data_IF_736048693110
#
_entry.id   IF_736048693110
#
_cell.length_a   1.000
_cell.length_b   1.000
_cell.length_c   1.000
_cell.angle_alpha   90.00
_cell.angle_beta   90.00
_cell.angle_gamma   90.00
#
_symmetry.space_group_name_H-M   'P 1'
#
loop_
_entity.id
_entity.type
_entity.pdbx_description
1 polymer ?
#
# COMPACT_ATOMS: atom_id res chain seq x y z
N UNK A 1 13.36 34.45 15.14
CA UNK A 1 13.83 33.21 15.29
C UNK A 1 12.81 32.23 14.94
N UNK A 2 12.63 31.51 13.83
CA UNK A 2 11.94 30.39 13.49
C UNK A 2 12.62 29.10 14.22
N UNK A 3 11.59 28.82 15.28
CA UNK A 3 12.06 27.65 16.16
C UNK A 3 12.20 26.51 15.10
N UNK A 4 13.07 25.30 15.24
CA UNK A 4 13.46 24.12 14.44
C UNK A 4 12.56 23.61 15.09
N UNK A 5 11.85 22.62 13.78
CA UNK A 5 10.53 21.65 14.08
C UNK A 5 11.02 20.51 15.31
N UNK A 6 12.26 20.28 16.03
CA UNK A 6 12.31 19.60 17.08
C UNK A 6 12.40 20.43 18.56
N UNK A 7 12.16 21.84 18.49
CA UNK A 7 11.98 22.77 19.28
C UNK A 7 10.73 23.18 19.47
N UNK A 8 9.69 22.48 18.88
CA UNK A 8 7.80 23.40 19.14
C UNK A 8 7.45 22.15 19.57
N UNK A 9 6.60 22.69 21.00
CA UNK A 9 5.67 22.02 21.14
C UNK A 9 4.37 21.31 19.99
N UNK A 10 3.83 19.90 20.09
CA UNK A 10 3.09 19.37 19.42
C UNK A 10 2.00 19.90 20.17
N UNK A 11 1.22 20.16 19.39
CA UNK A 11 -0.38 20.70 19.54
C UNK A 11 -1.45 19.85 20.08
N UNK A 12 -2.15 19.52 21.06
CA UNK A 12 -3.36 18.68 21.27
C UNK A 12 -4.00 17.99 19.91
N UNK A 13 -4.28 17.48 19.57
CA UNK A 13 -5.48 16.66 18.38
C UNK A 13 -6.64 16.12 18.79
N UNK A 14 -7.81 16.41 17.96
CA UNK A 14 -8.79 15.58 18.19
C UNK A 14 -9.37 14.83 17.19
N UNK A 15 -10.08 13.58 17.25
CA UNK A 15 -11.07 12.97 15.80
C UNK A 15 -12.22 12.66 16.32
N UNK A 16 -13.58 12.68 15.58
CA UNK A 16 -14.44 12.10 16.34
C UNK A 16 -14.82 11.62 14.80
N UNK A 17 -15.13 10.33 15.27
CA UNK A 17 -15.62 9.30 14.38
C UNK A 17 -16.92 8.35 14.69
N UNK A 18 -18.33 8.23 13.95
CA UNK A 18 -19.03 7.70 14.00
C UNK A 18 -18.99 6.40 14.11
N UNK A 19 -20.07 5.40 14.36
CA UNK A 19 -19.82 3.84 13.96
C UNK A 19 -19.94 3.56 12.59
N UNK A 20 -18.07 3.07 12.84
CA UNK A 20 -18.06 2.49 10.88
C UNK A 20 -18.21 0.88 10.71
N UNK A 21 -18.06 0.34 9.76
CA UNK A 21 -17.52 -1.15 9.67
C UNK A 21 -16.22 -1.61 10.15
N UNK A 22 -15.14 -0.38 9.96
CA UNK A 22 -13.98 -0.80 10.16
C UNK A 22 -13.46 -0.82 11.70
N UNK A 23 -12.34 -1.74 11.86
CA UNK A 23 -12.24 -1.09 13.34
C UNK A 23 -10.41 -0.29 13.38
N UNK A 24 -10.78 0.42 14.32
CA UNK A 24 -9.77 1.31 14.53
C UNK A 24 -8.70 1.04 15.11
N UNK A 25 -6.97 0.51 15.28
CA UNK A 25 -5.95 0.44 16.26
C UNK A 25 -5.43 1.99 16.27
N UNK A 26 -5.74 2.75 17.39
CA UNK A 26 -4.66 3.65 18.00
C UNK A 26 -3.55 3.19 18.68
N UNK A 27 -2.09 3.72 18.38
CA UNK A 27 -0.89 3.30 18.42
C UNK A 27 -0.63 4.72 19.36
N UNK A 28 -0.49 4.86 20.16
CA UNK A 28 0.30 6.11 20.94
C UNK A 28 2.14 5.71 21.21
N UNK A 29 2.98 6.68 20.11
CA UNK A 29 4.23 6.55 19.86
C UNK A 29 4.79 7.24 21.44
N UNK A 30 4.55 8.48 21.40
CA UNK A 30 4.80 9.51 22.37
C UNK A 30 3.80 9.89 23.01
N UNK A 31 3.92 10.55 24.35
CA UNK A 31 2.84 11.62 25.22
C UNK A 31 1.69 10.46 25.58
N UNK A 32 0.44 10.75 25.33
CA UNK A 32 -1.18 10.04 25.78
C UNK A 32 -2.06 10.59 25.09
N UNK A 33 -3.10 9.84 24.89
CA UNK A 33 -4.21 10.06 24.48
C UNK A 33 -5.53 9.20 25.17
N UNK A 34 -6.72 10.57 25.27
CA UNK A 34 -7.99 9.77 25.92
C UNK A 34 -8.51 9.20 24.31
N UNK A 35 -9.57 8.27 25.13
CA UNK A 35 -10.11 7.26 23.72
C UNK A 35 -11.89 7.06 24.50
N UNK A 36 -12.89 7.88 24.37
CA UNK A 36 -13.97 8.13 24.44
C UNK A 36 -14.70 7.02 23.55
N UNK A 37 -15.08 5.69 23.77
CA UNK A 37 -15.54 4.72 23.30
C UNK A 37 -17.09 4.11 23.62
N UNK A 38 -18.40 4.16 23.00
CA UNK A 38 -19.26 3.95 23.72
C UNK A 38 -19.49 4.45 25.02
N UNK A 39 -19.26 3.43 26.30
CA UNK A 39 -19.93 4.22 27.69
C UNK A 39 -18.78 4.35 28.38
N UNK A 40 -17.19 4.15 27.72
CA UNK A 40 -16.11 3.96 28.43
C UNK A 40 -15.27 5.53 27.82
N UNK A 41 -14.44 5.28 28.83
CA UNK A 41 -13.26 6.75 28.43
C UNK A 41 -11.89 5.91 29.05
N UNK A 42 -10.98 5.29 28.07
CA UNK A 42 -10.25 5.00 28.44
C UNK A 42 -8.75 5.57 28.11
N UNK A 43 -7.82 5.31 28.72
CA UNK A 43 -6.46 6.27 28.64
C UNK A 43 -5.42 5.98 27.74
N UNK A 44 -4.95 5.97 27.13
CA UNK A 44 -3.87 5.13 25.97
C UNK A 44 -2.54 6.34 26.40
N UNK A 45 -1.53 5.05 27.41
CA UNK A 45 -0.20 5.90 27.18
C UNK A 45 0.62 6.06 26.13
N UNK A 46 2.17 6.20 26.61
CA UNK A 46 3.23 5.88 25.76
C UNK A 46 3.85 4.83 25.17
N UNK A 47 3.72 4.23 24.08
CA UNK A 47 3.80 2.92 23.63
C UNK A 47 2.93 1.75 23.99
N UNK A 48 1.67 1.87 24.23
CA UNK A 48 0.55 1.60 24.32
C UNK A 48 -0.42 1.63 22.99
N UNK A 49 -1.01 0.52 22.89
CA UNK A 49 -2.19 1.07 21.41
C UNK A 49 -3.70 -0.12 22.13
N UNK A 50 -4.53 0.64 21.58
CA UNK A 50 -5.65 0.00 22.02
C UNK A 50 -6.54 0.17 20.86
N UNK A 51 -7.25 -1.23 20.78
CA UNK A 51 -8.16 -1.72 19.47
C UNK A 51 -9.43 -0.94 19.57
N UNK A 52 -10.10 -0.42 18.80
CA UNK A 52 -11.53 -0.12 18.56
C UNK A 52 -12.47 -0.73 18.10
N UNK A 53 -12.97 -1.52 18.43
CA UNK A 53 -13.94 -2.45 17.52
C UNK A 53 -14.73 -1.88 16.77
N UNK A 54 -14.93 -2.59 15.29
CA UNK A 54 -16.08 -1.95 14.45
C UNK A 54 -17.95 -1.57 15.02
N UNK A 55 -18.10 -0.90 14.82
CA UNK A 55 -19.69 -0.01 14.66
C UNK A 55 -19.69 0.56 15.96
N UNK A 56 -18.39 0.88 16.42
CA UNK A 56 -18.10 1.90 17.97
C UNK A 56 -17.95 3.17 17.57
N UNK A 57 -18.98 4.14 17.94
CA UNK A 57 -18.62 5.75 17.97
C UNK A 57 -17.57 6.00 18.68
N UNK A 58 -16.84 7.01 18.51
CA UNK A 58 -15.22 7.00 19.19
C UNK A 58 -15.20 8.69 19.41
N UNK A 59 -14.36 8.95 19.93
CA UNK A 59 -13.84 10.30 20.10
C UNK A 59 -12.20 9.83 20.51
N UNK A 60 -11.74 11.21 19.74
CA UNK A 60 -9.55 10.27 20.51
C UNK A 60 -9.29 11.60 20.64
N UNK A 61 -8.72 12.11 21.84
CA UNK A 61 -8.39 13.46 22.29
C UNK A 61 -6.99 13.60 22.37
N UNK A 62 -5.88 13.77 21.58
CA UNK A 62 -4.49 13.58 22.36
C UNK A 62 -4.30 14.83 23.32
N UNK A 63 -3.18 14.54 24.16
CA UNK A 63 -2.60 15.47 24.96
C UNK A 63 -1.67 16.36 24.17
N UNK A 64 -1.02 17.53 24.66
CA UNK A 64 0.59 18.24 24.04
C UNK A 64 1.67 17.18 23.50
N UNK A 65 2.59 17.20 22.91
CA UNK A 65 3.94 16.52 22.97
C UNK A 65 3.24 14.87 22.24
N UNK A 66 1.78 14.63 21.78
CA UNK A 66 1.64 13.45 21.58
C UNK A 66 1.65 13.00 19.99
N UNK A 67 2.41 11.96 19.54
CA UNK A 67 2.39 11.53 18.40
C UNK A 67 1.68 9.87 18.42
N UNK A 68 0.23 9.78 17.41
CA UNK A 68 -0.80 8.55 17.87
C UNK A 68 -1.20 8.19 16.51
N UNK A 69 -0.86 7.22 16.18
CA UNK A 69 -1.17 6.51 14.59
C UNK A 69 -2.75 5.99 14.57
N UNK A 70 -3.41 6.49 14.39
CA UNK A 70 -5.31 5.83 13.94
C UNK A 70 -4.98 5.15 12.81
N UNK A 71 -4.68 3.69 12.84
CA UNK A 71 -4.81 3.01 12.11
C UNK A 71 -5.54 2.09 11.74
N UNK A 72 -6.37 2.37 10.61
CA UNK A 72 -7.86 1.75 10.07
C UNK A 72 -7.48 -0.08 9.93
N UNK A 73 -8.36 -1.27 10.65
CA UNK A 73 -7.72 -2.33 10.04
C UNK A 73 -9.15 -2.72 9.29
N UNK A 74 -8.57 -2.95 7.80
CA UNK A 74 -9.46 -3.19 6.59
C UNK A 74 -10.22 -4.71 7.24
N UNK A 75 -11.13 -5.12 6.24
CA UNK A 75 -11.47 -6.30 5.86
C UNK A 75 -10.12 -7.36 5.49
N UNK A 76 -9.73 -8.39 6.25
CA UNK A 76 -8.86 -9.17 5.57
C UNK A 76 -7.01 -8.65 5.99
N UNK A 77 -6.99 -7.85 7.11
CA UNK A 77 -5.62 -8.05 7.43
C UNK A 77 -5.75 -9.01 8.28
N UNK A 78 -4.38 -9.89 8.42
CA UNK A 78 -4.17 -11.50 8.60
C UNK A 78 -3.96 -11.04 10.57
N UNK A 79 -4.56 -11.44 11.32
CA UNK A 79 -4.23 -10.93 12.77
C UNK A 79 -2.86 -11.11 13.13
N UNK A 80 -2.27 -11.92 12.33
CA UNK A 80 -0.72 -12.22 12.31
C UNK A 80 0.27 -10.92 12.19
N UNK A 81 -0.43 -9.81 11.83
CA UNK A 81 0.46 -8.68 11.05
C UNK A 81 0.06 -7.47 12.39
N UNK A 82 -0.57 -8.55 13.72
CA UNK A 82 -0.93 -7.52 14.73
C UNK A 82 0.12 -7.87 15.80
N UNK A 83 0.22 -6.91 16.98
CA UNK A 83 1.06 -7.32 17.72
C UNK A 83 -0.11 -8.62 18.69
N UNK A 84 0.67 -9.42 19.07
CA UNK A 84 -0.23 -10.76 19.87
C UNK A 84 -1.85 -10.37 20.70
N UNK A 85 -0.86 -9.16 21.46
CA UNK A 85 -1.67 -8.94 23.21
C UNK A 85 -3.36 -8.10 22.48
N UNK A 86 -3.06 -7.73 21.21
CA UNK A 86 -3.95 -6.70 20.18
C UNK A 86 -5.40 -7.84 19.09
N UNK A 87 -5.02 -9.04 19.39
CA UNK A 87 -5.35 -10.14 18.65
C UNK A 87 -6.65 -9.93 19.47
N UNK A 88 -7.50 -10.58 18.45
CA UNK A 88 -9.05 -10.40 19.18
C UNK A 88 -9.64 -9.96 20.26
N UNK A 89 -9.44 -8.75 20.89
CA UNK A 89 -9.25 -7.78 22.25
C UNK A 89 -10.69 -7.38 21.86
N UNK A 90 -11.96 -7.96 22.03
CA UNK A 90 -13.48 -7.15 22.31
C UNK A 90 -13.97 -6.10 22.85
N UNK A 91 -13.08 -5.69 23.77
CA UNK A 91 -13.31 -4.77 24.50
C UNK A 91 -11.36 -3.96 24.41
N UNK A 92 -11.80 -2.43 24.63
CA UNK A 92 -11.12 -1.82 24.68
C UNK A 92 -9.88 -1.59 25.43
N UNK A 93 -8.75 -2.57 25.74
CA UNK A 93 -8.44 -2.26 27.19
C UNK A 93 -6.73 -1.98 26.11
N UNK A 94 -5.99 -0.80 26.63
CA UNK A 94 -4.46 -0.63 26.33
C UNK A 94 -3.93 -1.84 26.86
N UNK A 95 -2.86 -2.09 25.84
CA UNK A 95 -1.95 -3.29 25.76
C UNK A 95 -0.70 -2.34 25.12
N UNK A 96 0.29 -3.02 25.94
CA UNK A 96 1.54 -2.35 25.77
C UNK A 96 2.12 -3.11 24.50
N UNK A 97 3.16 -2.13 23.77
CA UNK A 97 3.38 -2.50 22.27
C UNK A 97 4.85 -2.71 22.61
N UNK A 98 5.32 -3.76 21.71
CA UNK A 98 7.17 -3.83 21.83
C UNK A 98 7.78 -2.69 20.85
N UNK A 99 8.79 -2.15 21.15
CA UNK A 99 9.38 -1.48 20.15
C UNK A 99 9.95 -2.25 18.77
N UNK A 100 9.58 -3.35 19.02
CA UNK A 100 10.12 -4.14 17.35
C UNK A 100 9.03 -4.20 16.68
N UNK A 101 7.79 -3.72 17.03
CA UNK A 101 6.26 -3.91 16.15
C UNK A 101 6.44 -1.84 16.03
N UNK A 102 6.92 -0.96 16.47
CA UNK A 102 6.60 0.45 15.82
C UNK A 102 6.87 0.43 14.12
N UNK A 103 8.15 -0.34 13.73
CA UNK A 103 8.09 0.36 12.79
C UNK A 103 7.10 -0.64 11.87
N UNK A 104 7.04 -1.71 11.93
CA UNK A 104 5.94 -2.76 11.04
C UNK A 104 4.03 -1.73 11.52
N UNK A 105 3.69 -1.27 13.05
CA UNK A 105 2.80 -0.28 12.88
C UNK A 105 2.75 0.98 11.86
N UNK A 106 3.81 1.91 11.64
CA UNK A 106 4.31 2.79 10.51
C UNK A 106 3.84 2.55 9.54
N UNK A 107 4.61 1.14 9.14
CA UNK A 107 4.71 1.26 7.82
C UNK A 107 2.86 0.90 7.26
N UNK A 108 2.10 -0.27 8.24
CA UNK A 108 1.00 -0.68 8.15
C UNK A 108 -0.16 0.73 7.92
N UNK A 109 0.70 1.57 8.56
CA UNK A 109 -0.63 3.36 9.01
C UNK A 109 -0.09 4.35 7.28
N UNK A 110 1.11 3.73 7.15
CA UNK A 110 1.91 4.38 5.49
C UNK A 110 1.13 3.71 4.64
N UNK A 111 0.52 2.19 4.62
CA UNK A 111 0.14 1.69 3.31
C UNK A 111 -1.53 2.08 3.45
N UNK A 112 -1.92 2.05 4.74
CA UNK A 112 -3.33 3.04 4.21
C UNK A 112 -3.67 3.98 3.43
N UNK A 113 -2.14 4.73 3.91
CA UNK A 113 -2.63 6.24 3.32
C UNK A 113 -2.80 5.99 1.34
N UNK A 114 -2.36 4.68 1.09
CA UNK A 114 -2.13 4.95 -0.44
C UNK A 114 -0.63 4.92 -0.96
N UNK A 115 0.16 5.90 -0.40
CA UNK A 115 1.44 6.10 -0.32
C UNK A 115 2.77 5.41 -0.93
N UNK A 116 2.40 4.08 0.06
CA UNK A 116 3.47 2.84 0.04
C UNK A 116 2.70 2.09 -1.08
N UNK A 117 3.34 1.24 -1.72
CA UNK A 117 2.52 -0.10 -2.01
C UNK A 117 2.15 0.06 -3.84
N UNK A 118 2.41 -0.70 -4.51
CA UNK A 118 2.98 -2.11 -4.33
C UNK A 118 4.76 -2.84 -3.89
N UNK A 119 4.80 -3.89 -3.35
CA UNK A 119 5.52 -4.75 -2.82
C UNK A 119 6.36 -5.03 -5.00
N UNK A 120 7.33 -4.94 -4.58
CA UNK A 120 8.21 -5.65 -5.63
C UNK A 120 7.23 -6.28 -5.99
N UNK A 121 7.72 -6.51 -7.73
CA UNK A 121 6.51 -7.34 -8.35
C UNK A 121 7.38 -9.12 -7.65
N UNK A 122 7.12 -9.55 -6.47
CA UNK A 122 7.24 -10.69 -6.53
C UNK A 122 6.29 -11.91 -6.60
N UNK A 123 6.65 -12.93 -7.50
CA UNK A 123 6.15 -13.83 -7.57
C UNK A 123 4.93 -14.18 -6.67
N UNK A 124 5.33 -13.79 -5.36
CA UNK A 124 4.13 -14.34 -4.30
C UNK A 124 2.85 -13.22 -4.57
N UNK A 125 1.84 -14.35 -4.40
CA UNK A 125 0.43 -14.05 -4.75
C UNK A 125 0.02 -14.08 -3.01
N UNK A 126 -1.08 -13.18 -2.33
CA UNK A 126 -1.42 -13.57 -1.01
C UNK A 126 -1.93 -15.16 -1.47
N UNK A 127 -2.04 -15.95 0.08
CA UNK A 127 -2.70 -17.39 0.27
C UNK A 127 -3.98 -16.75 0.37
N UNK A 128 -5.22 -17.75 -0.05
CA UNK A 128 -6.47 -17.84 -0.25
C UNK A 128 -7.44 -17.20 -1.34
N UNK A 129 -7.43 -16.97 -2.64
CA UNK A 129 -8.35 -16.90 -3.53
C UNK A 129 -8.95 -17.31 -3.70
N UNK A 130 -9.78 -17.68 -2.81
CA UNK A 130 -11.07 -18.66 -2.95
C UNK A 130 -11.72 -18.09 -4.25
N UNK A 131 -12.45 -18.96 -5.14
CA UNK A 131 -13.22 -18.67 -6.46
C UNK A 131 -14.56 -17.64 -5.35
N UNK A 132 -15.40 -16.97 -5.72
CA UNK A 132 -16.24 -16.58 -4.79
C UNK A 132 -17.95 -16.65 -6.16
N UNK A 133 -18.22 -17.37 -7.25
CA UNK A 133 -19.04 -18.02 -7.51
C UNK A 133 -19.49 -19.59 -6.59
N UNK A 134 -20.66 -19.11 -6.46
CA UNK A 134 -21.29 -20.87 -5.65
C UNK A 134 -20.81 -21.75 -6.37
N UNK A 135 -20.42 -22.30 -7.90
CA UNK A 135 -20.40 -23.53 -8.11
C UNK A 135 -18.46 -23.82 -8.06
N UNK A 136 -17.78 -22.49 -8.45
CA UNK A 136 -16.89 -22.50 -7.92
C UNK A 136 -16.02 -22.77 -7.14
N UNK A 137 -16.66 -22.13 -6.07
CA UNK A 137 -16.36 -22.09 -4.36
C UNK A 137 -17.02 -23.43 -4.38
N UNK A 138 -17.91 -24.77 -4.26
CA UNK A 138 -17.66 -25.84 -4.34
C UNK A 138 -16.85 -26.45 -5.14
N UNK A 139 -16.34 -26.26 -6.01
CA UNK A 139 -15.23 -27.06 -6.46
C UNK A 139 -14.19 -26.55 -5.83
N UNK A 140 -13.79 -25.79 -5.15
CA UNK A 140 -12.44 -25.56 -4.59
C UNK A 140 -12.70 -26.24 -2.98
N UNK A 141 -13.75 -25.68 -2.43
CA UNK A 141 -14.32 -26.95 -1.46
C UNK A 141 -13.78 -28.16 -1.44
N UNK A 142 -13.95 -28.84 -2.42
CA UNK A 142 -13.74 -30.12 -2.78
C UNK A 142 -12.83 -30.53 -3.09
N UNK A 143 -11.60 -29.43 -3.34
CA UNK A 143 -10.48 -29.57 -3.38
C UNK A 143 -9.53 -29.20 -2.01
N UNK A 144 -10.38 -28.60 -1.67
CA UNK A 144 -9.67 -28.43 0.08
C UNK A 144 -9.88 -29.34 0.88
N UNK A 145 -10.93 -30.00 0.97
CA UNK A 145 -11.29 -31.21 1.62
C UNK A 145 -10.85 -32.78 1.42
N UNK A 146 -10.61 -32.68 -0.12
CA UNK A 146 -9.80 -33.92 -0.40
C UNK A 146 -8.45 -33.02 -1.17
N UNK A 147 -7.74 -32.64 -1.37
CA UNK A 147 -6.14 -32.17 -2.16
C UNK A 147 -5.78 -33.07 -2.79
N UNK A 148 -5.75 -34.62 -2.91
CA UNK A 148 -4.86 -35.52 -3.09
C UNK A 148 -6.04 -36.66 -4.90
N UNK A 149 -7.15 -35.59 -4.81
CA UNK A 149 -8.49 -35.92 -5.47
C UNK A 149 -7.54 -35.55 -6.99
N UNK A 150 -7.81 -36.87 -7.83
CA UNK A 150 -7.47 -36.80 -9.29
C UNK A 150 -7.95 -35.98 -10.05
N UNK A 151 -9.30 -35.58 -9.93
CA UNK A 151 -10.57 -35.62 -10.99
C UNK A 151 -9.81 -34.56 -11.77
N UNK A 152 -10.43 -34.84 -13.41
CA UNK A 152 -9.92 -33.50 -14.30
C UNK A 152 -10.83 -32.43 -14.31
N UNK A 153 -10.51 -31.37 -14.58
CA UNK A 153 -11.16 -30.33 -14.36
C UNK A 153 -12.73 -30.60 -14.87
N UNK A 154 -12.91 -30.92 -16.26
CA UNK A 154 -13.80 -31.39 -16.56
C UNK A 154 -14.93 -31.88 -15.63
N UNK A 155 -14.71 -33.02 -15.08
CA UNK A 155 -15.20 -33.58 -13.82
C UNK A 155 -15.76 -32.83 -12.77
N UNK A 156 -14.62 -32.07 -12.67
CA UNK A 156 -14.89 -31.18 -11.40
C UNK A 156 -16.01 -30.33 -12.02
N UNK A 157 -15.84 -29.98 -12.97
CA UNK A 157 -16.97 -28.70 -13.72
C UNK A 157 -18.41 -29.72 -13.40
N UNK A 158 -18.50 -30.99 -14.40
CA UNK A 158 -19.69 -30.94 -14.73
C UNK A 158 -20.21 -31.74 -13.16
N UNK A 159 -19.43 -32.03 -11.93
CA UNK A 159 -20.48 -32.45 -10.57
C UNK A 159 -20.85 -31.14 -10.12
N UNK A 160 -20.81 -29.61 -10.66
CA UNK A 160 -21.19 -28.42 -9.92
C UNK A 160 -22.03 -27.51 -11.35
N UNK A 161 -22.63 -28.43 -12.03
CA UNK A 161 -23.52 -28.28 -13.59
C UNK A 161 -23.12 -27.24 -14.26
N UNK A 162 -21.90 -27.41 -14.37
CA UNK A 162 -21.22 -26.49 -15.55
C UNK A 162 -20.02 -27.05 -16.48
N UNK A 163 -19.70 -25.79 -17.68
CA UNK A 163 -18.69 -26.66 -18.52
C UNK A 163 -17.61 -26.28 -18.10
N UNK A 164 -16.79 -26.96 -18.17
CA UNK A 164 -15.02 -26.81 -18.11
C UNK A 164 -14.42 -25.56 -18.36
N UNK A 165 -14.76 -25.12 -19.69
CA UNK A 165 -14.05 -23.82 -19.85
C UNK A 165 -15.03 -22.40 -18.87
N UNK A 166 -16.58 -23.12 -18.28
CA UNK A 166 -16.57 -21.84 -17.32
C UNK A 166 -16.19 -22.06 -16.25
N UNK A 167 -15.53 -23.45 -15.82
CA UNK A 167 -14.96 -23.54 -14.22
C UNK A 167 -13.68 -22.70 -14.54
N UNK A 168 -12.70 -23.19 -15.77
CA UNK A 168 -11.88 -22.05 -16.02
C UNK A 168 -11.53 -20.73 -16.05
N UNK A 169 -12.63 -20.27 -16.99
CA UNK A 169 -12.40 -18.66 -16.84
C UNK A 169 -12.94 -18.37 -15.55
N UNK A 170 -13.79 -18.83 -14.33
CA UNK A 170 -14.48 -17.90 -12.82
C UNK A 170 -13.38 -18.62 -11.99
N UNK A 171 -12.44 -19.09 -12.49
CA UNK A 171 -11.25 -19.39 -11.50
C UNK A 171 -10.17 -18.14 -11.77
N UNK A 172 -10.23 -18.15 -13.67
CA UNK A 172 -8.87 -16.98 -13.71
C UNK A 172 -9.74 -15.69 -13.63
N UNK A 173 -10.71 -15.41 -13.76
CA UNK A 173 -11.56 -14.05 -13.22
C UNK A 173 -11.74 -13.60 -11.86
N UNK A 174 -12.11 -14.25 -11.30
CA UNK A 174 -12.00 -14.95 -10.00
C UNK A 174 -10.98 -14.62 -8.55
N UNK A 175 -10.16 -15.38 -9.25
CA UNK A 175 -8.99 -15.66 -8.36
C UNK A 175 -7.39 -15.21 -8.93
N UNK A 176 -7.74 -14.66 -10.46
CA UNK A 176 -6.68 -14.31 -11.22
C UNK A 176 -5.72 -15.06 -11.41
N UNK A 177 -5.67 -16.56 -11.34
CA UNK A 177 -5.23 -17.98 -11.47
C UNK A 177 -6.11 -19.16 -12.51
N UNK A 178 -5.16 -19.48 -13.46
CA UNK A 178 -5.87 -20.37 -14.34
C UNK A 178 -5.67 -21.44 -12.96
N UNK A 179 -7.22 -22.39 -13.32
CA UNK A 179 -7.49 -23.67 -12.06
C UNK A 179 -6.33 -24.34 -12.07
N UNK A 180 -5.38 -25.05 -12.62
CA UNK A 180 -4.55 -25.91 -13.06
C UNK A 180 -2.97 -25.11 -11.61
N UNK A 181 -3.00 -23.84 -11.90
CA UNK A 181 -2.36 -23.12 -11.46
C UNK A 181 -2.35 -22.57 -9.56
N UNK A 182 -3.57 -22.78 -9.73
CA UNK A 182 -4.87 -22.35 -8.25
C UNK A 182 -4.60 -23.59 -7.48
N UNK A 183 -4.76 -24.72 -8.45
CA UNK A 183 -4.76 -26.35 -7.52
C UNK A 183 -3.29 -27.10 -7.38
N UNK A 184 -2.43 -26.52 -7.80
CA UNK A 184 -0.80 -26.56 -7.44
C UNK A 184 -0.47 -25.85 -6.31
N UNK A 185 -1.01 -24.86 -6.61
CA UNK A 185 -0.98 -23.44 -4.99
C UNK A 185 -1.48 -24.20 -3.67
N UNK A 186 -2.64 -24.65 -3.93
CA UNK A 186 -3.61 -25.27 -2.98
C UNK A 186 -2.46 -26.18 -2.05
N UNK A 187 -2.27 -27.31 -3.27
CA UNK A 187 -1.42 -28.86 -2.59
C UNK A 187 -0.19 -28.03 -2.22
N UNK A 188 0.47 -26.82 -2.67
CA UNK A 188 1.95 -26.56 -1.74
C UNK A 188 1.58 -25.88 -0.95
N UNK A 189 0.66 -25.24 -0.37
CA UNK A 189 -0.08 -24.50 0.60
C UNK A 189 0.02 -25.70 1.72
N UNK A 190 -1.20 -26.75 1.55
CA UNK A 190 -0.49 -27.95 2.68
C UNK A 190 0.41 -28.41 2.79
N UNK A 191 1.28 -28.72 1.33
CA UNK A 191 2.43 -29.14 2.08
C UNK A 191 3.52 -28.42 3.23
N UNK A 192 3.56 -27.14 2.66
CA UNK A 192 4.01 -25.96 3.81
C UNK A 192 3.81 -26.44 5.21
N UNK A 193 1.60 -26.74 5.17
CA UNK A 193 1.79 -26.96 6.23
C UNK A 193 2.41 -27.93 7.36
N UNK A 194 2.16 -28.84 6.39
CA UNK A 194 2.63 -30.71 7.21
C UNK A 194 4.19 -30.56 7.08
N UNK A 195 4.90 -29.47 6.36
CA UNK A 195 6.49 -29.72 7.13
C UNK A 195 6.53 -28.88 7.85
N UNK A 196 5.96 -27.74 8.12
CA UNK A 196 5.53 -27.26 9.41
C UNK A 196 5.63 -28.44 10.63
N UNK A 197 4.49 -28.79 10.88
CA UNK A 197 4.41 -30.10 11.71
C UNK A 197 5.43 -31.29 11.45
N UNK A 198 6.22 -30.96 11.33
CA UNK A 198 7.66 -31.83 11.20
C UNK A 198 7.68 -32.83 10.40
N UNK A 199 6.33 -33.07 9.04
CA UNK A 199 6.33 -34.05 8.83
C UNK A 199 7.44 -34.05 7.43
N UNK A 200 7.81 -35.90 7.31
CA UNK A 200 9.21 -35.83 6.35
C UNK A 200 8.77 -35.25 4.77
N UNK A 201 9.51 -34.68 4.13
CA UNK A 201 9.07 -34.32 2.97
C UNK A 201 8.46 -35.37 2.07
N UNK A 202 9.36 -37.09 1.52
CA UNK A 202 8.03 -37.67 1.01
C UNK A 202 7.16 -37.99 1.89
N UNK A 203 6.59 -37.97 2.82
CA UNK A 203 5.17 -38.43 3.84
C UNK A 203 4.47 -37.08 3.01
N UNK A 204 4.69 -36.01 3.12
CA UNK A 204 3.82 -34.52 2.53
C UNK A 204 3.72 -34.44 1.16
N UNK A 205 4.78 -35.30 0.38
CA UNK A 205 4.46 -35.32 -1.32
C UNK A 205 3.30 -36.10 -1.91
N UNK A 206 3.30 -37.11 -0.82
CA UNK A 206 2.36 -38.05 -0.91
C UNK A 206 1.01 -37.64 -0.81
N UNK A 207 0.67 -37.17 0.28
CA UNK A 207 -0.58 -36.57 0.51
C UNK A 207 -1.02 -35.38 0.02
N UNK A 208 -0.25 -34.77 -0.52
CA UNK A 208 -0.58 -33.43 -1.50
C UNK A 208 -0.81 -33.63 -2.82
N UNK A 209 -0.50 -34.96 -3.22
CA UNK A 209 -1.41 -35.41 -4.89
C UNK A 209 -0.59 -34.77 -5.78
N UNK A 210 0.81 -34.30 -5.76
CA UNK A 210 1.36 -34.71 -7.25
C UNK A 210 1.55 -35.96 -7.84
N UNK A 211 1.61 -35.76 -8.68
CA UNK A 211 2.10 -37.29 -9.67
C UNK A 211 3.57 -37.89 -9.86
N UNK A 212 4.45 -36.94 -9.36
CA UNK A 212 6.02 -37.15 -9.06
C UNK A 212 6.50 -36.46 -7.94
N UNK A 213 7.49 -36.58 -7.85
CA UNK A 213 8.46 -36.19 -6.28
C UNK A 213 9.08 -34.81 -6.87
N UNK A 214 9.87 -34.91 -8.41
CA UNK A 214 10.10 -34.13 -9.13
C UNK A 214 9.17 -32.79 -9.66
N UNK A 215 8.06 -33.07 -9.65
CA UNK A 215 6.86 -32.26 -9.91
C UNK A 215 6.35 -31.40 -8.18
N UNK A 216 6.20 -32.18 -7.65
CA UNK A 216 6.18 -31.60 -6.32
C UNK A 216 7.20 -30.79 -6.01
N UNK A 217 8.87 -30.87 -6.21
CA UNK A 217 10.01 -30.02 -5.73
C UNK A 217 10.44 -28.85 -6.39
N UNK A 218 9.66 -28.89 -7.58
CA UNK A 218 9.64 -27.54 -8.73
C UNK A 218 8.56 -27.35 -8.60
N UNK A 219 7.28 -27.14 -8.36
CA UNK A 219 6.12 -26.33 -7.97
C UNK A 219 6.19 -25.81 -6.38
N UNK A 220 7.01 -26.58 -5.35
CA UNK A 220 7.25 -25.93 -3.88
C UNK A 220 8.09 -25.29 -3.96
N UNK A 221 9.25 -25.20 -4.94
CA UNK A 221 10.32 -24.53 -4.93
C UNK A 221 9.91 -23.15 -5.39
N UNK A 222 8.89 -23.27 -6.66
CA UNK A 222 8.63 -21.73 -7.50
C UNK A 222 7.51 -21.26 -6.51
N UNK A 223 6.87 -21.63 -5.52
CA UNK A 223 5.80 -20.86 -4.76
C UNK A 223 6.01 -20.68 -3.10
N UNK A 224 7.67 -21.21 -2.76
CA UNK A 224 7.82 -21.09 -1.61
C UNK A 224 9.24 -20.34 -1.57
N UNK A 225 10.17 -20.15 -2.78
CA UNK A 225 11.18 -19.48 -2.51
C UNK A 225 12.72 -20.57 -2.14
N UNK A 226 12.28 -21.61 -1.53
CA UNK A 226 13.23 -22.53 -1.39
C UNK A 226 12.47 -24.18 -1.15
N UNK A 227 13.50 -25.18 -1.47
CA UNK A 227 13.26 -26.60 -0.92
C UNK A 227 12.15 -26.83 0.14
N UNK A 228 11.51 -27.96 -0.23
CA UNK A 228 10.51 -28.60 0.68
C UNK A 228 11.17 -29.24 2.29
N UNK A 229 12.92 -29.30 1.56
CA UNK A 229 13.47 -30.01 2.70
C UNK A 229 14.29 -29.00 3.68
N UNK A 230 14.72 -27.55 3.35
CA UNK A 230 15.07 -26.51 3.75
C UNK A 230 13.90 -25.78 4.57
N UNK A 231 12.76 -25.82 3.71
CA UNK A 231 11.50 -25.58 4.33
C UNK A 231 11.54 -26.04 5.69
N UNK A 232 11.09 -27.26 6.05
CA UNK A 232 11.29 -28.23 7.37
C UNK A 232 11.58 -28.27 7.63
N UNK A 233 13.41 -27.84 7.76
CA UNK A 233 14.65 -27.66 8.61
C UNK A 233 14.68 -26.26 9.64
N UNK A 234 14.15 -25.52 8.85
CA UNK A 234 13.99 -24.36 9.29
C UNK A 234 12.79 -23.90 10.19
N UNK A 235 11.72 -25.18 10.37
CA UNK A 235 10.52 -25.25 11.26
C UNK A 235 10.57 -26.36 12.31
N UNK A 236 11.64 -26.86 12.10
CA UNK A 236 11.93 -28.30 13.43
C UNK A 236 12.42 -27.31 14.23
N UNK A 237 13.84 -26.29 13.96
CA UNK A 237 14.79 -25.81 14.77
C UNK A 237 13.93 -24.61 16.00
N UNK A 238 12.36 -24.50 15.63
CA UNK A 238 11.21 -23.89 16.22
C UNK A 238 10.40 -24.09 16.69
N UNK A 239 10.27 -25.70 17.86
CA UNK A 239 9.33 -25.91 18.98
C UNK A 239 9.80 -26.02 20.16
N UNK A 240 9.64 -25.65 20.54
CA UNK A 240 9.68 -25.20 22.35
C UNK A 240 9.70 -24.07 23.12
N UNK A 241 8.78 -23.60 22.73
CA UNK A 241 8.60 -22.55 23.67
C UNK A 241 7.06 -21.46 23.64
N UNK A 242 6.00 -20.95 24.33
CA UNK A 242 5.66 -20.03 24.21
C UNK A 242 6.42 -18.68 23.39
N UNK A 243 6.85 -18.67 22.24
CA UNK A 243 6.94 -17.58 21.38
C UNK A 243 6.46 -16.20 21.04
N UNK A 244 6.55 -15.16 22.15
CA UNK A 244 6.51 -13.97 21.19
C UNK A 244 6.77 -14.02 20.03
N UNK A 245 5.79 -13.54 19.23
CA UNK A 245 6.03 -13.63 17.43
C UNK A 245 6.40 -12.53 17.28
N UNK A 246 7.34 -12.55 16.25
CA UNK A 246 8.29 -11.29 16.24
C UNK A 246 7.39 -10.74 15.04
N UNK A 247 7.65 -9.37 14.97
CA UNK A 247 6.96 -8.68 13.58
C UNK A 247 7.70 -9.43 12.63
N UNK A 248 6.95 -9.65 11.20
CA UNK A 248 7.51 -9.70 10.02
C UNK A 248 8.37 -8.46 9.14
N UNK A 249 9.31 -8.42 9.24
CA UNK A 249 10.12 -7.60 8.22
C UNK A 249 9.23 -6.80 7.51
N UNK A 250 9.66 -5.53 7.36
CA UNK A 250 8.74 -4.83 6.47
C UNK A 250 9.43 -4.82 5.18
N UNK A 251 8.83 -5.55 4.05
CA UNK A 251 9.10 -5.73 2.90
C UNK A 251 9.88 -4.79 1.98
N UNK A 252 10.64 -4.61 0.95
CA UNK A 252 11.37 -3.55 0.07
C UNK A 252 9.86 -3.42 -0.93
N UNK A 253 9.83 -2.43 -1.21
CA UNK A 253 8.50 -1.47 -1.97
C UNK A 253 9.07 -1.07 -2.85
N UNK A 254 8.77 -0.65 -4.00
CA UNK A 254 8.78 0.17 -5.19
C UNK A 254 7.49 0.64 -5.71
N UNK A 255 7.92 2.32 -6.23
CA UNK A 255 6.40 2.96 -6.90
C UNK A 255 7.08 3.03 -8.39
N UNK A 256 5.31 2.48 -9.67
CA UNK A 256 6.11 2.49 -11.09
C UNK A 256 6.08 4.22 -11.02
N UNK A 257 6.65 4.16 -12.45
CA UNK A 257 6.96 5.71 -13.20
C UNK A 257 5.52 6.32 -12.86
N UNK A 258 5.56 7.22 -12.59
CA UNK A 258 4.20 8.40 -12.02
C UNK A 258 4.22 9.52 -12.17
N UNK A 259 3.41 10.34 -13.02
CA UNK A 259 3.65 11.91 -12.79
C UNK A 259 1.76 12.45 -12.10
N UNK A 260 2.44 13.08 -11.14
CA UNK A 260 1.74 14.07 -9.90
C UNK A 260 1.21 15.10 -10.35
N UNK A 261 -0.35 15.85 -10.32
CA UNK A 261 -0.29 17.33 -10.06
C UNK A 261 -0.52 18.05 -9.35
N UNK A 262 0.37 17.15 -8.26
CA UNK A 262 0.96 18.23 -7.04
C UNK A 262 2.68 17.84 -6.73
N UNK A 263 2.96 18.97 -6.33
CA UNK A 263 4.84 18.64 -5.77
C UNK A 263 4.16 18.33 -4.26
N UNK A 264 5.17 17.08 -3.41
CA UNK A 264 4.68 16.18 -3.32
C UNK A 264 6.13 16.11 -2.33
N UNK A 265 6.16 16.11 -1.02
CA UNK A 265 7.19 16.23 0.08
C UNK A 265 7.79 14.94 0.64
N UNK A 266 8.27 13.75 0.42
CA UNK A 266 9.04 12.46 1.07
C UNK A 266 9.88 12.74 2.01
N UNK A 267 9.69 11.67 2.89
CA UNK A 267 11.12 12.01 3.90
C UNK A 267 11.49 10.54 4.46
N UNK A 268 12.56 9.99 4.09
CA UNK A 268 13.09 8.75 4.60
C UNK A 268 13.07 8.66 6.07
N UNK A 269 11.74 7.99 6.89
CA UNK A 269 11.78 8.09 8.17
C UNK A 269 12.67 6.79 9.37
N UNK A 270 13.09 5.75 8.07
CA UNK A 270 13.82 5.09 8.27
C UNK A 270 14.59 4.02 7.26
N UNK A 271 15.84 3.64 7.46
CA UNK A 271 16.44 3.30 6.45
C UNK A 271 16.76 3.52 5.14
N UNK A 272 16.67 3.46 4.00
CA UNK A 272 17.03 3.85 2.92
C UNK A 272 16.63 3.78 1.49
N UNK A 273 16.74 4.66 0.38
CA UNK A 273 15.41 4.35 -0.79
C UNK A 273 16.72 5.17 -2.07
N UNK A 274 16.36 4.77 -2.92
CA UNK A 274 16.51 5.35 -4.08
C UNK A 274 15.14 6.05 -5.02
N UNK A 275 15.35 7.39 -5.19
CA UNK A 275 14.24 8.16 -6.46
C UNK A 275 14.81 8.61 -7.47
N UNK A 276 14.03 8.25 -8.53
CA UNK A 276 14.51 8.62 -9.99
C UNK A 276 13.43 9.68 -9.92
N UNK A 277 14.04 11.11 -9.91
CA UNK A 277 13.31 12.11 -10.32
C UNK A 277 13.74 12.78 -11.94
N UNK A 278 13.03 13.05 -13.00
CA UNK A 278 13.33 13.12 -14.32
C UNK A 278 14.43 12.90 -14.95
N UNK A 279 14.41 11.42 -14.65
CA UNK A 279 15.65 11.04 -15.10
C UNK A 279 17.34 11.42 -13.91
N UNK A 280 17.14 11.90 -13.39
CA UNK A 280 18.01 12.38 -11.73
C UNK A 280 17.81 11.13 -10.62
N UNK A 281 18.64 10.60 -10.35
CA UNK A 281 18.61 9.83 -9.28
C UNK A 281 19.01 10.57 -7.62
N UNK A 282 18.37 10.03 -7.03
CA UNK A 282 18.43 10.65 -5.58
C UNK A 282 18.44 9.49 -5.01
N UNK A 283 20.30 9.41 -4.15
CA UNK A 283 19.79 8.08 -2.69
C UNK A 283 19.24 9.02 -1.38
N UNK A 284 18.63 8.38 -1.05
CA UNK A 284 18.03 8.58 0.41
C UNK A 284 18.55 7.89 1.67
N UNK A 285 18.92 8.53 2.62
CA UNK A 285 19.23 8.41 3.64
C UNK A 285 18.28 8.37 4.82
N UNK A 286 18.45 7.99 6.33
CA UNK A 286 17.44 7.97 6.95
C UNK A 286 17.80 9.55 7.46
N UNK A 287 16.25 10.31 7.70
CA UNK A 287 16.82 11.40 7.90
C UNK A 287 16.42 12.42 6.61
N UNK A 288 16.27 11.81 5.34
CA UNK A 288 16.66 13.01 4.20
C UNK A 288 15.27 12.73 3.92
N UNK A 289 14.96 14.48 3.42
CA UNK A 289 14.01 14.63 2.47
C UNK A 289 13.89 15.17 1.39
N UNK A 290 12.93 14.60 0.21
CA UNK A 290 12.85 14.91 -1.10
C UNK A 290 11.95 15.88 -1.54
N UNK A 291 11.45 16.70 -2.25
CA UNK A 291 10.90 17.24 -2.90
C UNK A 291 10.48 16.47 -4.37
N UNK A 292 9.07 16.02 -4.84
CA UNK A 292 8.91 15.24 -6.31
C UNK A 292 8.14 16.11 -6.66
N UNK A 293 8.66 16.93 -7.80
CA UNK A 293 8.06 17.68 -8.75
C UNK A 293 6.49 17.65 -9.32
N UNK A 294 5.70 18.06 -9.32
CA UNK A 294 4.36 18.13 -9.96
C UNK A 294 5.12 18.05 -11.71
N UNK A 295 3.75 17.35 -12.13
CA UNK A 295 4.21 17.13 -13.99
C UNK A 295 5.72 16.84 -14.77
N UNK A 296 6.52 15.88 -13.34
CA UNK A 296 7.65 15.37 -13.69
C UNK A 296 7.60 13.95 -12.74
N UNK A 297 7.94 13.19 -14.00
CA UNK A 297 8.04 11.88 -14.01
C UNK A 297 8.88 11.34 -12.49
N UNK A 298 8.37 10.33 -11.63
CA UNK A 298 8.84 9.92 -10.50
C UNK A 298 8.72 8.42 -10.69
N UNK A 299 9.87 8.14 -9.70
CA UNK A 299 9.83 6.85 -9.41
C UNK A 299 10.71 6.30 -7.92
N UNK A 300 10.41 5.77 -6.90
CA UNK A 300 11.01 5.46 -5.76
C UNK A 300 11.10 3.99 -5.92
N UNK A 301 12.25 3.21 -5.05
CA UNK A 301 12.59 2.19 -4.51
C UNK A 301 13.19 2.36 -3.33
N UNK A 302 12.31 1.61 -2.17
CA UNK A 302 12.47 1.64 -0.89
C UNK A 302 13.13 0.53 -0.67
N UNK A 303 14.22 0.38 0.04
CA UNK A 303 14.93 -0.82 0.64
C UNK A 303 14.11 -2.14 1.73
N UNK A 304 14.05 -3.39 1.96
CA UNK A 304 13.95 -3.88 2.96
C UNK A 304 13.68 -2.88 4.60
N UNK A 305 12.90 -3.39 5.28
CA UNK A 305 13.31 -2.53 6.63
C UNK A 305 13.24 -0.98 6.46
N UNK A 306 12.51 -0.61 5.59
CA UNK A 306 12.84 0.98 5.39
C UNK A 306 11.69 1.40 4.59
N UNK A 307 11.36 2.59 5.60
CA UNK A 307 10.04 3.55 5.04
C UNK A 307 10.30 4.58 4.75
N UNK A 308 9.72 5.43 3.65
CA UNK A 308 9.45 6.45 2.89
C UNK A 308 8.17 7.01 3.16
N UNK A 309 7.81 7.97 4.10
CA UNK A 309 6.72 8.68 4.57
C UNK A 309 6.60 10.06 3.64
N UNK A 310 5.12 10.31 3.26
CA UNK A 310 4.69 11.25 2.51
C UNK A 310 4.50 12.92 3.73
N UNK A 311 5.22 13.42 3.49
CA UNK A 311 5.21 14.84 4.51
C UNK A 311 3.98 15.71 4.23
N UNK A 312 3.67 15.67 3.20
CA UNK A 312 2.72 16.96 2.09
C UNK A 312 2.99 16.70 1.49
N UNK A 313 1.94 17.99 0.63
CA UNK A 313 1.31 18.23 -0.70
C UNK A 313 1.24 19.69 -1.02
N UNK A 314 1.38 20.34 -2.04
CA UNK A 314 1.27 21.31 -2.45
C UNK A 314 0.23 21.37 -3.37
N UNK A 315 -1.11 21.32 -3.94
CA UNK A 315 -2.10 21.28 -4.99
C UNK A 315 -2.45 23.06 -5.11
N UNK A 316 -2.12 23.17 -6.78
CA UNK A 316 -2.78 24.72 -7.05
C UNK A 316 -1.78 25.64 -7.01
N UNK A 317 -0.91 26.50 -7.83
CA UNK A 317 -0.09 27.58 -7.70
C UNK A 317 1.42 27.77 -7.52
N UNK A 318 1.82 26.09 -7.32
CA UNK A 318 3.62 26.32 -7.20
C UNK A 318 3.69 26.38 -8.90
N UNK A 319 4.78 27.20 -9.07
CA UNK A 319 5.95 27.34 -10.11
C UNK A 319 6.40 25.49 -10.50
N UNK A 320 6.42 25.11 -12.13
CA UNK A 320 7.14 24.00 -12.08
C UNK A 320 8.45 24.38 -11.37
N UNK A 321 8.91 22.83 -10.98
CA UNK A 321 10.55 22.95 -10.22
C UNK A 321 11.63 22.79 -11.04
N UNK A 322 12.94 22.96 -10.59
CA UNK A 322 13.80 22.79 -12.11
C UNK A 322 14.72 21.35 -11.10
N UNK A 323 14.36 20.34 -12.68
CA UNK A 323 14.94 18.64 -11.52
C UNK A 323 16.73 19.37 -11.31
N UNK A 324 17.28 19.82 -12.29
CA UNK A 324 18.64 20.27 -11.95
C UNK A 324 18.89 20.74 -11.12
N UNK A 325 17.86 21.81 -10.52
CA UNK A 325 18.56 22.33 -9.09
C UNK A 325 17.73 21.42 -7.68
N UNK A 326 17.06 20.44 -7.86
CA UNK A 326 16.89 19.72 -6.79
C UNK A 326 17.68 19.31 -6.26
N UNK A 327 17.63 19.53 -4.77
CA UNK A 327 18.56 18.68 -3.96
C UNK A 327 18.07 17.79 -2.65
N UNK A 328 18.64 17.29 -1.73
CA UNK A 328 18.11 16.81 -0.51
C UNK A 328 17.62 17.74 0.73
N UNK A 329 17.04 17.71 1.70
CA UNK A 329 17.28 18.21 2.99
C UNK A 329 17.02 17.29 4.19
N UNK A 330 18.15 17.60 5.02
CA UNK A 330 18.23 16.38 6.35
C UNK A 330 17.02 16.93 7.40
N UNK A 331 16.89 16.14 8.10
CA UNK A 331 16.05 16.12 9.06
C UNK A 331 16.53 15.49 10.42
N UNK A 332 16.75 15.87 11.58
CA UNK A 332 17.42 15.07 12.96
C UNK A 332 16.45 14.37 13.76
N UNK A 333 17.46 13.73 14.27
CA UNK A 333 15.77 12.90 15.39
C UNK A 333 15.03 13.76 15.85
N UNK A 334 15.52 14.99 16.31
CA UNK A 334 14.41 15.59 17.48
C UNK A 334 13.86 15.95 16.73
N UNK A 335 13.57 16.10 15.23
CA UNK A 335 12.49 16.63 14.35
C UNK A 335 11.43 15.68 14.25
N UNK A 336 11.54 14.41 15.00
CA UNK A 336 11.05 13.33 14.19
C UNK A 336 9.41 13.25 14.55
N UNK A 337 9.30 13.49 15.73
CA UNK A 337 8.04 13.82 16.08
C UNK A 337 7.01 14.93 15.63
N UNK A 338 7.51 16.01 15.26
CA UNK A 338 6.88 16.61 14.40
C UNK A 338 6.62 16.55 12.95
N UNK A 339 7.77 16.14 12.41
CA UNK A 339 6.95 15.30 11.42
C UNK A 339 6.29 14.47 11.08
N UNK A 340 5.98 13.16 12.24
CA UNK A 340 5.07 11.95 11.99
C UNK A 340 3.78 13.00 12.68
N UNK A 341 3.67 13.77 13.36
CA UNK A 341 2.67 14.39 14.14
C UNK A 341 1.45 15.21 12.55
N UNK A 342 2.31 15.93 12.48
CA UNK A 342 2.05 16.64 10.79
C UNK A 342 1.96 15.92 9.46
N UNK A 343 2.29 14.70 9.69
CA UNK A 343 2.20 13.36 8.89
C UNK A 343 0.47 13.41 8.86
N UNK A 344 0.05 12.43 10.28
CA UNK A 344 -0.99 11.88 11.04
C UNK A 344 -1.85 13.34 10.58
N UNK A 345 -1.53 14.25 11.11
CA UNK A 345 -2.48 15.40 10.90
C UNK A 345 -3.26 16.06 9.89
N UNK A 346 -2.07 15.88 8.50
CA UNK A 346 -2.45 15.97 7.12
C UNK A 346 -3.02 15.01 6.52
N UNK A 347 -3.24 13.41 6.96
CA UNK A 347 -3.29 12.17 6.03
C UNK A 347 -4.74 11.97 6.91
N UNK A 348 -5.27 12.49 8.03
CA UNK A 348 -5.98 11.60 9.07
C UNK A 348 -7.20 12.67 9.66
N UNK A 349 -8.19 12.76 10.11
CA UNK A 349 -8.78 13.11 11.17
C UNK A 349 -8.50 13.76 12.26
N UNK A 350 -7.37 13.15 12.58
CA UNK A 350 -6.88 13.38 13.41
C UNK A 350 -6.08 14.72 13.35
N UNK A 351 -6.21 15.44 14.34
CA UNK A 351 -5.38 16.71 13.89
C UNK A 351 -5.48 17.78 14.74
N UNK A 352 -4.70 18.70 14.72
CA UNK A 352 -5.21 19.89 15.99
C UNK A 352 -6.23 21.25 14.77
N UNK A 353 -6.93 21.76 15.99
CA UNK A 353 -7.20 23.11 15.24
C UNK A 353 -6.65 23.94 14.26
N UNK A 354 -7.26 24.45 13.43
CA UNK A 354 -6.47 25.65 12.88
C UNK A 354 -4.77 24.41 11.43
N UNK A 355 -4.85 23.52 11.64
CA UNK A 355 -3.66 22.57 10.62
C UNK A 355 -3.76 23.06 9.20
N UNK A 356 -2.66 23.42 8.76
CA UNK A 356 -2.75 23.52 7.26
C UNK A 356 -1.98 22.07 6.74
N UNK A 357 -2.26 21.55 6.04
CA UNK A 357 -1.69 20.48 4.95
C UNK A 357 -0.18 20.70 4.92
N UNK A 358 -0.30 21.77 4.13
CA UNK A 358 1.32 22.47 4.00
C UNK A 358 2.10 22.91 4.48
N UNK A 359 2.04 23.62 5.58
CA UNK A 359 3.13 23.69 6.57
C UNK A 359 4.35 23.35 6.68
N UNK A 360 4.68 21.36 6.62
CA UNK A 360 5.32 20.55 6.32
C UNK A 360 6.33 20.74 4.96
N UNK A 361 5.38 20.50 4.39
CA UNK A 361 5.77 21.11 2.27
C UNK A 361 6.73 22.20 2.97
N UNK A 362 6.20 23.38 3.05
CA UNK A 362 7.05 24.72 2.94
C UNK A 362 8.24 24.80 3.79
N UNK A 363 8.40 24.03 5.07
CA UNK A 363 9.47 23.57 5.30
C UNK A 363 10.60 22.64 5.13
N UNK A 364 9.83 21.73 4.24
CA UNK A 364 11.16 21.24 3.24
C UNK A 364 11.20 21.71 2.26
N UNK A 365 10.83 22.90 1.31
CA UNK A 365 10.94 23.72 0.38
C UNK A 365 11.89 24.63 1.08
N UNK A 366 11.94 25.40 2.13
CA UNK A 366 12.62 26.70 2.73
C UNK A 366 13.69 25.98 2.88
N UNK A 367 14.06 24.90 3.04
CA UNK A 367 15.44 24.03 3.93
C UNK A 367 16.13 23.08 2.44
N UNK A 368 15.16 23.10 1.12
CA UNK A 368 15.83 22.65 0.04
C UNK A 368 16.24 23.65 -0.98
N UNK A 369 17.68 23.49 -1.55
CA UNK A 369 17.79 24.25 -2.69
C UNK A 369 16.83 23.73 -3.89
N UNK A 370 16.04 24.52 -3.99
CA UNK A 370 15.46 24.44 -5.64
C UNK A 370 14.92 25.29 -6.05
N UNK A 371 15.32 25.89 -7.67
CA UNK A 371 14.77 27.04 -8.12
C UNK A 371 13.70 26.71 -8.88
N UNK A 372 12.51 27.46 -9.45
CA UNK A 372 11.18 27.56 -10.32
C UNK A 372 11.99 27.07 -11.62
N UNK A 373 11.36 26.07 -12.16
CA UNK A 373 11.71 26.10 -13.91
C UNK A 373 10.86 27.24 -14.55
N UNK A 374 11.25 27.77 -15.21
CA UNK A 374 10.63 29.14 -16.13
C UNK A 374 10.07 28.84 -17.58
N UNK A 375 10.80 27.45 -18.00
CA UNK A 375 10.03 27.11 -19.65
C UNK A 375 8.42 26.60 -19.91
N UNK A 376 7.73 27.14 -20.04
CA UNK A 376 6.78 26.93 -20.92
C UNK A 376 6.27 25.54 -20.85
N UNK A 377 7.14 25.11 -21.74
CA UNK A 377 6.74 23.76 -21.42
C UNK A 377 6.84 22.43 -19.59
N UNK A 378 7.19 23.24 -19.14
CA UNK A 378 7.10 22.76 -17.61
C UNK A 378 6.01 23.08 -17.19
N UNK A 379 5.61 24.45 -17.36
CA UNK A 379 4.42 25.01 -17.09
C UNK A 379 3.15 24.01 -17.30
N UNK A 380 3.01 23.60 -18.81
CA UNK A 380 1.92 23.15 -19.72
C UNK A 380 1.72 21.56 -18.71
N UNK A 381 3.35 21.05 -18.94
CA UNK A 381 3.09 19.42 -17.83
C UNK A 381 2.57 19.74 -16.10
N UNK A 382 2.88 20.75 -15.69
CA UNK A 382 2.39 20.80 -14.20
C UNK A 382 0.50 20.96 -14.60
N UNK A 383 0.17 22.24 -15.33
CA UNK A 383 -1.04 22.13 -15.61
C UNK A 383 -1.79 20.98 -15.84
N UNK A 384 -1.59 19.96 -17.03
CA UNK A 384 -2.19 19.31 -17.57
C UNK A 384 -2.13 17.74 -16.58
N UNK A 385 -1.10 17.96 -15.60
CA UNK A 385 -0.49 16.87 -14.42
C UNK A 385 -2.11 17.18 -13.47
N UNK A 386 -2.58 18.47 -13.23
CA UNK A 386 -3.38 18.47 -12.37
C UNK A 386 -4.67 18.25 -12.89
N UNK A 387 -5.09 18.31 -14.79
CA UNK A 387 -6.27 17.85 -15.08
C UNK A 387 -5.83 16.61 -16.73
N UNK A 388 -4.94 15.13 -16.31
CA UNK A 388 -4.84 14.37 -17.35
C UNK A 388 -6.25 14.37 -18.18
N UNK A 389 -7.06 14.87 -17.68
CA UNK A 389 -8.07 14.52 -18.66
C UNK A 389 -8.32 15.61 -19.99
N UNK A 390 -7.69 16.57 -19.71
CA UNK A 390 -8.10 17.56 -20.89
C UNK A 390 -7.41 16.73 -22.06
N UNK A 391 -8.46 17.98 -23.50
CA UNK A 391 -8.25 16.75 -24.44
C UNK A 391 -7.03 17.76 -25.43
N UNK A 392 -6.79 17.26 -26.84
CA UNK A 392 -6.23 17.77 -27.76
C UNK A 392 -4.27 17.60 -27.49
N UNK A 393 -3.30 17.27 -28.40
CA UNK A 393 -2.21 16.96 -28.96
C UNK A 393 -1.39 17.66 -28.09
N UNK A 394 0.14 17.95 -28.35
CA UNK A 394 0.73 18.87 -28.26
C UNK A 394 1.10 20.12 -28.72
N UNK A 395 0.49 19.96 -30.05
CA UNK A 395 -0.16 20.55 -30.99
C UNK A 395 -1.37 21.98 -31.21
N UNK A 396 -1.80 21.64 -30.14
CA UNK A 396 -2.95 22.55 -29.89
C UNK A 396 -2.63 23.24 -28.67
N UNK A 397 -0.97 23.05 -28.47
CA UNK A 397 -1.10 23.64 -27.06
C UNK A 397 0.23 24.83 -27.93
N UNK A 398 -0.11 26.24 -27.62
CA UNK A 398 1.09 27.28 -28.52
C UNK A 398 1.74 27.51 -27.60
N UNK A 399 3.90 27.70 -28.09
CA UNK A 399 4.80 28.38 -27.53
C UNK A 399 4.79 27.43 -27.06
N UNK A 400 4.65 25.57 -27.21
CA UNK A 400 5.53 24.69 -26.74
C UNK A 400 5.71 23.72 -28.42
N UNK A 401 6.87 23.18 -28.38
CA UNK A 401 7.35 22.30 -28.97
C UNK A 401 7.41 20.92 -28.39
N UNK A 402 7.65 19.71 -29.60
CA UNK A 402 7.96 18.71 -28.85
C UNK A 402 9.71 18.41 -28.19
N UNK A 403 10.29 19.27 -28.40
CA UNK A 403 11.85 19.22 -28.01
C UNK A 403 11.86 19.67 -26.55
N UNK A 404 10.99 20.94 -26.46
CA UNK A 404 11.25 22.00 -25.38
C UNK A 404 10.51 20.53 -24.61
N UNK A 405 9.49 20.28 -24.93
CA UNK A 405 8.33 19.43 -23.45
C UNK A 405 8.98 18.11 -22.94
N UNK A 406 9.93 17.64 -24.03
CA UNK A 406 10.93 16.25 -24.03
C UNK A 406 12.04 16.68 -22.75
N UNK A 407 12.56 18.32 -23.11
CA UNK A 407 13.65 18.64 -22.77
C UNK A 407 13.24 18.89 -21.04
N UNK A 408 12.00 19.25 -20.79
CA UNK A 408 11.52 20.29 -19.88
C UNK A 408 10.97 18.85 -18.53
N UNK A 409 10.30 17.74 -19.24
CA UNK A 409 9.59 16.69 -18.59
C UNK A 409 10.42 15.03 -18.58
N UNK A 410 11.26 14.92 -19.44
CA UNK A 410 12.14 13.75 -19.58
C UNK A 410 11.48 12.87 -20.60
N UNK A 411 10.41 13.02 -20.92
CA UNK A 411 9.47 12.73 -21.74
C UNK A 411 8.93 12.90 -22.89
N UNK A 412 8.04 12.43 -23.75
CA UNK A 412 7.48 12.64 -24.99
C UNK A 412 6.21 13.13 -24.47
N UNK A 413 5.39 13.74 -25.14
CA UNK A 413 4.37 13.93 -24.58
C UNK A 413 2.93 12.86 -24.67
N UNK A 414 3.46 11.74 -25.66
CA UNK A 414 2.20 10.87 -25.39
C UNK A 414 2.46 9.84 -24.26
N UNK A 415 3.72 9.61 -24.38
CA UNK A 415 4.01 8.41 -23.24
C UNK A 415 4.05 9.50 -22.00
N UNK A 416 4.48 10.66 -21.59
CA UNK A 416 4.50 11.81 -20.48
C UNK A 416 2.33 11.49 -20.00
N UNK A 417 1.95 11.83 -20.79
CA UNK A 417 0.10 12.23 -20.89
C UNK A 417 -0.37 10.35 -20.35
N UNK A 418 0.06 9.48 -20.85
CA UNK A 418 -0.35 8.21 -20.70
C UNK A 418 0.49 7.76 -19.37
N UNK A 419 1.26 8.48 -18.88
CA UNK A 419 1.76 7.95 -17.01
C UNK A 419 0.97 9.33 -16.37
N UNK A 420 0.24 10.37 -16.46
CA UNK A 420 -0.55 11.01 -16.04
C UNK A 420 -1.67 10.43 -16.21
N UNK A 421 -2.74 10.19 -16.85
CA UNK A 421 -3.61 9.24 -17.00
C UNK A 421 -3.65 8.00 -15.96
N UNK A 422 -2.96 7.23 -16.17
CA UNK A 422 -2.70 6.25 -15.71
C UNK A 422 -2.29 6.09 -13.83
N UNK A 423 -1.83 7.93 -13.51
CA UNK A 423 -1.85 7.87 -11.87
C UNK A 423 -2.93 8.24 -11.63
N UNK A 424 -3.95 9.27 -12.38
CA UNK A 424 -5.24 9.29 -12.07
C UNK A 424 -5.92 7.90 -11.86
N UNK A 425 -5.92 7.59 -12.98
CA UNK A 425 -6.43 5.53 -12.73
C UNK A 425 -6.27 5.56 -11.52
N UNK A 426 -5.17 4.86 -11.21
CA UNK A 426 -5.10 4.22 -9.60
C UNK A 426 -5.43 4.98 -8.51
N UNK A 427 -5.36 6.63 -8.55
CA UNK A 427 -6.08 7.54 -7.69
C UNK A 427 -7.77 7.12 -7.57
N UNK A 428 -8.45 6.81 -8.67
CA UNK A 428 -9.85 6.75 -9.19
C UNK A 428 -10.15 5.49 -8.35
N UNK A 429 -9.38 4.34 -9.02
CA UNK A 429 -9.34 3.13 -8.43
C UNK A 429 -9.61 2.90 -6.85
N UNK A 430 -8.39 3.55 -6.07
CA UNK A 430 -8.92 3.50 -4.42
C UNK A 430 -9.48 4.56 -3.78
N UNK A 431 -10.39 5.17 -5.06
CA UNK A 431 -11.48 5.81 -4.45
C UNK A 431 -12.70 4.74 -4.17
N UNK A 432 -12.45 3.77 -4.95
CA UNK A 432 -13.85 2.44 -5.29
C UNK A 432 -14.38 2.75 -6.62
N UNK A 433 -13.68 3.83 -7.41
CA UNK A 433 -14.65 3.61 -8.86
C UNK A 433 -14.52 2.06 -9.42
N UNK A 434 -15.48 1.39 -9.84
CA UNK A 434 -15.35 0.16 -10.89
C UNK A 434 -14.45 0.79 -11.85
N UNK A 435 -13.21 -0.37 -12.08
CA UNK A 435 -12.83 -0.40 -13.29
C UNK A 435 -12.60 -0.09 -14.97
N UNK A 436 -14.47 -0.62 -15.29
CA UNK A 436 -14.74 0.11 -16.64
C UNK A 436 -15.33 1.70 -15.87
N UNK A 437 -15.62 2.36 -15.50
CA UNK A 437 -15.88 3.70 -15.14
C UNK A 437 -14.48 4.33 -14.87
N UNK A 438 -13.49 4.07 -14.49
CA UNK A 438 -12.03 4.68 -14.17
C UNK A 438 -11.86 4.66 -15.87
N UNK A 439 -11.50 3.41 -16.54
CA UNK A 439 -11.43 3.59 -18.23
C UNK A 439 -11.73 4.44 -19.34
N UNK A 440 -13.35 4.27 -19.07
CA UNK A 440 -13.93 5.89 -19.65
C UNK A 440 -13.52 7.28 -19.67
N UNK A 441 -13.60 7.19 -17.99
CA UNK A 441 -12.98 8.41 -17.09
C UNK A 441 -11.63 9.08 -17.79
N UNK A 442 -10.75 8.00 -17.70
CA UNK A 442 -9.36 8.34 -18.46
C UNK A 442 -8.86 8.31 -19.93
N UNK A 443 -10.41 8.09 -20.53
CA UNK A 443 -10.26 8.63 -22.19
C UNK A 443 -9.94 7.00 -22.60
N UNK A 444 -9.92 6.24 -22.10
CA UNK A 444 -9.75 4.91 -22.96
C UNK A 444 -11.26 4.57 -23.51
N UNK A 445 -10.88 4.18 -24.84
CA UNK A 445 -12.51 3.61 -25.89
C UNK A 445 -12.55 2.18 -25.07
N UNK A 446 -11.83 1.42 -24.78
CA UNK A 446 -12.66 0.37 -24.36
C UNK A 446 -11.84 -0.37 -23.10
N UNK A 447 -12.08 -1.08 -22.23
CA UNK A 447 -11.72 -1.81 -21.25
C UNK A 447 -10.39 -2.66 -21.39
N UNK A 448 -10.54 -3.36 -22.36
CA UNK A 448 -9.41 -4.36 -22.49
C UNK A 448 -8.06 -3.64 -22.71
N UNK A 449 -8.21 -2.05 -23.64
CA UNK A 449 -7.09 -1.38 -24.13
C UNK A 449 -6.34 -0.54 -22.32
N UNK A 450 -7.40 -0.48 -21.62
CA UNK A 450 -6.95 0.38 -20.59
C UNK A 450 -6.42 -0.47 -19.58
N UNK A 451 -6.97 -1.59 -19.23
CA UNK A 451 -6.67 -3.62 -18.72
C UNK A 451 -4.74 -3.43 -18.97
N UNK A 452 -4.93 -3.62 -20.42
CA UNK A 452 -3.16 -3.85 -20.98
C UNK A 452 -2.35 -2.66 -20.76
N UNK A 453 -2.77 -1.33 -20.15
CA UNK A 453 -2.18 -0.27 -20.50
C UNK A 453 -1.89 -0.20 -18.70
N UNK A 454 -2.95 -0.47 -17.72
CA UNK A 454 -2.74 -0.60 -16.79
C UNK A 454 -1.28 -1.73 -16.15
N UNK A 455 -2.01 -3.09 -16.30
CA UNK A 455 -1.07 -4.30 -16.10
C UNK A 455 0.33 -3.74 -16.76
N UNK A 456 0.58 -3.60 -17.71
CA UNK A 456 1.85 -2.90 -18.27
C UNK A 456 2.69 -1.86 -17.23
N UNK A 457 2.27 -1.05 -16.83
CA UNK A 457 2.00 0.05 -15.57
C UNK A 457 2.36 -0.48 -14.21
N UNK A 458 1.89 -1.57 -13.93
CA UNK A 458 1.54 -1.73 -12.38
C UNK A 458 1.65 -3.16 -12.19
N UNK A 459 2.14 -4.34 -12.95
CA UNK A 459 2.26 -5.11 -12.61
C UNK A 459 1.35 -6.10 -12.45
N UNK A 460 -0.40 -5.55 -12.53
CA UNK A 460 -1.50 -6.11 -11.65
C UNK A 460 -2.79 -5.53 -12.57
N UNK A 461 -3.74 -6.36 -12.71
CA UNK A 461 -4.78 -5.85 -13.46
C UNK A 461 -5.34 -4.87 -12.62
N UNK A 462 -6.39 -3.47 -13.14
CA UNK A 462 -7.47 -2.87 -12.77
C UNK A 462 -8.44 -3.63 -11.70
N UNK A 463 -8.92 -4.79 -12.11
CA UNK A 463 -9.47 -5.66 -11.09
C UNK A 463 -9.20 -6.19 -9.93
N UNK A 464 -7.96 -6.44 -10.18
CA UNK A 464 -6.79 -6.90 -9.04
C UNK A 464 -6.59 -6.25 -8.28
N UNK A 465 -5.95 -5.03 -8.67
CA UNK A 465 -5.72 -3.98 -7.68
C UNK A 465 -7.04 -3.50 -6.85
N UNK A 466 -8.30 -3.30 -7.75
CA UNK A 466 -9.26 -2.65 -7.18
C UNK A 466 -10.17 -3.84 -6.01
N UNK A 467 -9.86 -4.73 -6.40
CA UNK A 467 -10.42 -6.32 -5.22
C UNK A 467 -9.48 -6.17 -3.82
N UNK A 468 -8.21 -5.37 -4.10
CA UNK A 468 -7.30 -4.94 -2.67
C UNK A 468 -7.37 -4.14 -1.45
N UNK A 469 -8.54 -3.57 -2.45
CA UNK A 469 -8.50 -2.00 -1.93
C UNK A 469 -9.99 -2.55 -0.84
N UNK A 470 -9.89 -1.75 0.32
CA UNK A 470 -10.72 -1.95 1.55
C UNK A 470 -11.81 -1.33 0.75
N UNK A 471 -13.44 -2.04 0.72
CA UNK A 471 -14.65 -1.36 0.69
C UNK A 471 -14.69 0.33 1.60
N UNK A 472 -14.03 1.37 0.62
CA UNK A 472 -14.62 2.84 0.90
C UNK A 472 -15.55 3.09 1.27
N UNK A 473 -16.51 2.89 3.29
CA UNK A 473 -17.89 3.19 3.54
C UNK A 473 -18.13 4.44 2.47
N UNK A 474 -19.28 4.44 2.17
CA UNK A 474 -20.00 5.50 1.34
C UNK A 474 -19.37 6.81 2.48
N UNK A 475 -18.85 7.64 2.01
CA UNK A 475 -18.83 9.07 2.64
C UNK A 475 -19.79 10.31 2.12
N UNK A 476 -20.51 10.53 2.95
CA UNK A 476 -21.63 11.48 2.12
C UNK A 476 -20.87 12.55 1.89
N UNK A 477 -21.36 13.01 0.51
CA UNK A 477 -21.02 13.97 -0.56
C UNK A 477 -19.85 15.03 0.12
N UNK A 478 -18.73 15.12 -0.30
CA UNK A 478 -17.82 16.59 0.13
C UNK A 478 -18.86 17.05 -1.16
N UNK A 479 -19.47 18.32 -0.27
CA UNK A 479 -20.50 19.86 -1.30
C UNK A 479 -19.10 20.31 -1.61
N UNK A 480 -18.79 20.90 -3.11
CA UNK A 480 -18.24 21.39 -3.63
C UNK A 480 -16.75 21.74 -2.91
#
# INVERSE_FOLDING_TARGET
MVLSPGQQVLPPSRLTAEAGPESVLLVVLTGSAKVRASSATVKVGPGQALRIPPGTSHTIITAADTVALPIRLAAGLNEEDLPPDLRSTTDPVPSYVSPDWYLRLVHLFARNLGYLDLPEPTNAVPAGSLPRSPDAFAVARLLLENPTREDSPAALAARVGISERTLQRRFADETGLSFSTWRSRLRVQIAAQHLQEGRGVSWVAAQVGFRSASGFARAFREHQGTSAREFRRNSTSGSGASQVSVPQAVPPSQTWPRVNGSHVAVWMYRGSAEAVVGGRAFALTQGDALILPAGISTQVRVAADSLLLPLGFRSGGGAPLSVDSLTTTRFSAADENYLLHHLIATYTQLRPGGHRSTDVFDLVAARTTILPNLDPAADLAVRIARNPLEHGGLADFSGVDAQAFRAATGLDFANWRRQARLTLARELLLRGLPPSAVSRQVGYAHLSGFSRAFSAAYGISPRRFAAQIPPVPAHPARVS
#
